data_IF_633108792617
#
_entry.id   IF_633108792617
#
_cell.length_a   1.000
_cell.length_b   1.000
_cell.length_c   1.000
_cell.angle_alpha   90.00
_cell.angle_beta   90.00
_cell.angle_gamma   90.00
#
_symmetry.space_group_name_H-M   'P 1'
#
loop_
_entity.id
_entity.type
_entity.pdbx_description
1 polymer ?
#
# COMPACT_ATOMS: atom_id res chain seq x y z
N UNK A 1 10.51 -12.66 13.73
CA UNK A 1 11.09 -11.94 14.40
C UNK A 1 10.32 -10.94 14.11
N UNK A 2 9.27 -9.97 15.61
CA UNK A 2 8.54 -9.10 15.63
C UNK A 2 9.35 -7.86 15.51
N UNK A 3 10.54 -7.75 15.95
CA UNK A 3 11.27 -6.24 15.60
C UNK A 3 11.49 -5.81 14.44
N UNK A 4 11.25 -6.87 13.21
CA UNK A 4 11.19 -6.68 11.87
C UNK A 4 9.74 -6.19 11.23
N UNK A 5 8.64 -6.47 12.03
CA UNK A 5 7.12 -6.24 11.61
C UNK A 5 7.21 -4.95 12.15
N UNK A 6 7.47 -4.41 13.28
CA UNK A 6 7.53 -2.94 13.50
C UNK A 6 8.28 -1.89 12.37
N UNK A 7 8.67 -2.37 12.05
CA UNK A 7 9.88 -1.85 11.23
C UNK A 7 9.75 -1.97 9.98
N UNK A 8 9.00 -2.76 9.54
CA UNK A 8 7.93 -2.79 8.12
C UNK A 8 6.86 -1.50 8.19
N UNK A 9 5.84 -1.37 9.63
CA UNK A 9 5.18 -0.88 9.71
C UNK A 9 5.20 0.74 9.94
N UNK A 10 6.99 0.77 10.17
CA UNK A 10 7.35 2.23 10.03
C UNK A 10 7.89 2.41 8.78
N UNK A 11 7.73 1.91 8.00
CA UNK A 11 7.92 1.83 6.64
C UNK A 11 6.38 2.25 6.24
N UNK A 12 5.54 1.43 5.94
CA UNK A 12 4.38 1.89 5.48
C UNK A 12 4.14 3.34 5.34
N UNK A 13 4.20 3.32 7.10
CA UNK A 13 3.63 5.00 7.19
C UNK A 13 4.43 6.08 6.80
N UNK A 14 5.99 5.73 6.64
CA UNK A 14 6.36 6.69 6.19
C UNK A 14 6.12 7.11 4.48
N UNK A 15 5.87 5.88 3.91
CA UNK A 15 5.38 5.96 2.00
C UNK A 15 3.94 6.53 1.76
N UNK A 16 3.09 6.69 3.57
CA UNK A 16 2.00 6.94 3.02
C UNK A 16 2.36 8.69 3.45
N UNK A 17 3.03 8.59 3.95
CA UNK A 17 3.52 10.19 4.29
C UNK A 17 3.94 11.06 3.37
N UNK A 18 4.75 10.40 2.41
CA UNK A 18 5.31 10.74 0.73
C UNK A 18 4.19 10.83 -0.28
N UNK A 19 3.58 9.95 -0.06
CA UNK A 19 2.35 9.57 -0.69
C UNK A 19 1.55 11.22 -0.98
N UNK A 20 1.00 10.99 0.21
CA UNK A 20 0.50 12.67 0.63
C UNK A 20 1.21 13.58 0.55
N UNK A 21 2.26 14.02 0.45
CA UNK A 21 3.48 14.66 0.25
C UNK A 21 3.01 15.60 -2.05
N UNK A 22 2.77 13.84 -2.04
CA UNK A 22 3.29 13.96 -3.76
C UNK A 22 1.89 14.17 -4.29
N UNK A 23 0.95 13.70 -3.84
CA UNK A 23 -0.35 14.11 -3.80
C UNK A 23 -0.99 15.74 -3.76
N UNK A 24 -0.61 15.90 -2.84
CA UNK A 24 -0.78 17.84 -2.51
C UNK A 24 -0.36 18.51 -3.16
N UNK A 25 1.02 18.00 -4.03
CA UNK A 25 1.92 18.42 -4.95
C UNK A 25 1.41 18.12 -6.69
N UNK A 26 0.57 17.28 -6.59
CA UNK A 26 0.41 16.85 -7.51
C UNK A 26 0.86 16.09 -8.69
N UNK A 27 2.45 15.53 -8.38
CA UNK A 27 3.25 15.16 -8.68
C UNK A 27 2.86 13.58 -9.76
N UNK A 28 2.74 14.15 -11.16
CA UNK A 28 2.45 13.05 -11.63
C UNK A 28 3.50 12.66 -13.15
N UNK A 29 3.73 11.11 -12.90
CA UNK A 29 4.75 10.47 -14.15
C UNK A 29 5.20 11.20 -15.19
N UNK A 30 5.97 11.82 -15.80
CA UNK A 30 6.37 12.21 -17.00
C UNK A 30 6.77 11.48 -18.18
N UNK A 31 6.93 10.61 -19.14
CA UNK A 31 7.20 9.39 -19.45
C UNK A 31 7.82 8.55 -18.84
N UNK A 32 8.91 7.66 -18.62
CA UNK A 32 9.78 6.81 -17.58
C UNK A 32 10.31 7.25 -16.59
N UNK A 33 9.79 8.77 -15.92
CA UNK A 33 10.27 9.44 -14.79
C UNK A 33 9.06 9.10 -14.23
N UNK A 34 9.65 8.11 -12.93
CA UNK A 34 8.45 7.56 -12.04
C UNK A 34 9.06 8.10 -10.47
N UNK A 35 10.30 8.69 -10.64
CA UNK A 35 10.46 9.09 -9.05
C UNK A 35 9.93 10.20 -8.59
N UNK A 36 9.64 10.64 -7.66
CA UNK A 36 8.95 11.49 -6.87
C UNK A 36 7.55 11.66 -7.17
N UNK A 37 6.62 10.92 -7.93
CA UNK A 37 5.94 10.65 -8.02
C UNK A 37 4.59 9.95 -6.92
N UNK A 38 3.02 10.44 -7.41
CA UNK A 38 1.98 9.72 -6.71
C UNK A 38 2.18 8.30 -7.51
N UNK A 39 2.68 8.00 -8.37
CA UNK A 39 2.29 6.51 -9.24
C UNK A 39 3.41 5.91 -8.43
N UNK A 40 4.86 6.03 -8.14
CA UNK A 40 6.02 5.68 -7.33
C UNK A 40 5.20 5.75 -5.66
N UNK A 41 4.76 5.98 -5.24
CA UNK A 41 4.21 5.91 -3.73
C UNK A 41 2.94 5.40 -3.56
N UNK A 42 2.40 5.33 -4.76
CA UNK A 42 0.94 4.53 -4.59
C UNK A 42 1.88 2.99 -4.60
N UNK A 43 2.57 2.80 -5.51
CA UNK A 43 3.32 1.11 -5.71
C UNK A 43 3.81 1.15 -4.36
N UNK A 44 4.87 1.79 -3.73
CA UNK A 44 5.39 2.03 -2.66
C UNK A 44 4.49 1.23 -1.11
N UNK A 45 3.40 2.38 -1.30
CA UNK A 45 2.32 1.76 0.02
C UNK A 45 1.78 0.34 -0.25
N UNK A 46 1.66 -0.35 -1.70
CA UNK A 46 0.90 -1.55 -2.13
C UNK A 46 2.20 -2.38 -1.73
N UNK A 47 3.78 -2.41 -1.68
CA UNK A 47 5.06 -2.98 -1.59
C UNK A 47 4.75 -3.42 0.21
N UNK A 48 4.93 -2.19 0.61
CA UNK A 48 4.92 -2.33 2.27
C UNK A 48 3.49 -3.01 2.64
N UNK A 49 2.23 -2.30 2.11
CA UNK A 49 1.23 -3.78 2.70
C UNK A 49 1.56 -5.26 2.19
N UNK A 50 1.97 -5.65 1.25
CA UNK A 50 2.01 -6.86 1.18
C UNK A 50 3.58 -7.24 2.15
N UNK A 51 4.92 -6.45 2.04
CA UNK A 51 5.46 -6.65 2.93
C UNK A 51 4.73 -7.12 4.47
N UNK A 52 4.10 -6.26 4.93
CA UNK A 52 3.70 -6.85 6.02
C UNK A 52 2.34 -7.97 5.93
N UNK A 53 1.76 -8.04 4.59
CA UNK A 53 0.93 -9.37 5.24
C UNK A 53 1.93 -10.98 5.03
N UNK A 54 3.64 -10.77 4.14
CA UNK A 54 3.83 -12.37 4.13
C UNK A 54 4.39 -11.96 5.39
N UNK A 55 4.85 -10.98 6.46
CA UNK A 55 5.37 -10.89 7.82
C UNK A 55 4.18 -11.56 8.72
N UNK A 56 3.06 -11.27 8.27
CA UNK A 56 1.69 -12.09 9.20
C UNK A 56 1.10 -13.24 8.96
N UNK A 57 1.85 -13.86 7.66
CA UNK A 57 1.90 -15.13 6.75
C UNK A 57 0.04 -14.90 6.59
N UNK A 58 -0.12 -13.97 5.62
CA UNK A 58 -1.43 -13.66 5.55
C UNK A 58 -1.62 -13.45 3.64
N UNK A 59 -2.40 -14.46 3.59
CA UNK A 59 -3.28 -14.31 2.13
C UNK A 59 -3.71 -13.20 1.44
N UNK A 60 -3.18 -11.73 1.15
CA UNK A 60 -4.08 -10.89 0.49
C UNK A 60 -5.10 -11.45 -0.79
N UNK A 61 -4.95 -12.46 -1.42
CA UNK A 61 -5.68 -12.88 -2.61
C UNK A 61 -7.29 -12.90 -2.09
N UNK A 62 -7.25 -14.16 -0.95
CA UNK A 62 -8.31 -14.77 0.13
C UNK A 62 -8.67 -13.73 0.74
N UNK A 63 -8.10 -12.38 1.15
CA UNK A 63 -8.75 -11.62 2.10
C UNK A 63 -9.62 -10.64 0.98
N UNK A 64 -8.84 -10.73 -0.34
CA UNK A 64 -9.90 -9.67 -1.29
C UNK A 64 -11.01 -10.09 -2.29
N UNK A 65 -10.83 -11.51 -1.93
CA UNK A 65 -12.16 -12.15 -2.75
C UNK A 65 -13.21 -12.15 -1.49
N UNK A 66 -12.37 -12.96 -0.02
CA UNK A 66 -13.95 -12.50 1.01
C UNK A 66 -14.20 -11.53 1.45
N UNK A 67 -13.60 -9.96 1.40
CA UNK A 67 -14.21 -8.89 1.34
C UNK A 67 -14.98 -8.44 0.61
N UNK A 68 -14.20 -8.49 -1.00
CA UNK A 68 -15.69 -8.16 -1.72
C UNK A 68 -16.82 -8.87 -2.14
N UNK A 69 -16.93 -10.11 -1.51
CA UNK A 69 -18.22 -10.94 -1.20
C UNK A 69 -19.21 -10.08 -0.11
N UNK A 70 -18.15 -9.63 0.91
CA UNK A 70 -19.08 -9.27 1.66
C UNK A 70 -19.63 -7.52 1.41
N UNK A 71 -18.94 -7.08 0.67
CA UNK A 71 -18.97 -5.51 0.15
C UNK A 71 -20.24 -6.15 -0.81
N UNK A 72 -20.52 -7.06 -1.66
CA UNK A 72 -21.66 -7.24 -2.45
C UNK A 72 -22.94 -7.39 -1.75
N UNK A 73 -22.96 -8.29 -0.35
CA UNK A 73 -23.66 -8.17 0.02
C UNK A 73 -24.81 -7.18 1.07
N UNK A 74 -23.67 -6.20 0.89
CA UNK A 74 -24.10 -4.65 1.96
C UNK A 74 -24.66 -3.70 0.46
N UNK A 75 -24.22 -3.88 -0.66
CA UNK A 75 -24.88 -3.08 -1.63
C UNK A 75 -26.13 -3.39 -2.40
N UNK A 76 -27.09 -5.10 -1.37
CA UNK A 76 -27.94 -5.12 -1.73
C UNK A 76 -28.82 -4.95 -0.99
#
# INVERSE_FOLDING_TARGET
NPELKQEYFFKLIEEVGELSEVIRKNKRMKGNKIKGTIEEKLYDVLYYNSVLANAYDINLEECFYLKEELNRKKSK
#
